data_IF_362669742315
#
_entry.id   IF_362669742315
#
_cell.length_a   1.000
_cell.length_b   1.000
_cell.length_c   1.000
_cell.angle_alpha   90.00
_cell.angle_beta   90.00
_cell.angle_gamma   90.00
#
_symmetry.space_group_name_H-M   'P 1'
#
loop_
_entity.id
_entity.type
_entity.pdbx_description
1 polymer ?
#
# COMPACT_ATOMS: atom_id res chain seq x y z
N UNK A 1 -12.06 21.68 21.64
CA UNK A 1 -11.71 22.19 20.27
C UNK A 1 -10.34 20.96 19.90
N UNK A 2 -10.11 20.37 19.21
CA UNK A 2 -8.71 19.64 18.67
C UNK A 2 -7.88 20.30 18.02
N UNK A 3 -6.66 20.31 18.58
CA UNK A 3 -5.57 20.67 17.94
C UNK A 3 -5.63 21.01 16.40
N UNK A 4 -5.98 20.06 15.99
CA UNK A 4 -6.11 20.04 14.26
C UNK A 4 -7.31 21.44 13.76
N UNK A 5 -8.17 21.09 14.78
CA UNK A 5 -9.41 22.70 14.57
C UNK A 5 -9.08 23.73 14.04
N UNK A 6 -7.69 24.17 15.42
CA UNK A 6 -7.33 25.66 15.35
C UNK A 6 -6.43 25.74 14.38
N UNK A 7 -5.47 24.70 13.58
CA UNK A 7 -4.50 25.20 12.90
C UNK A 7 -5.42 24.97 11.44
N UNK A 8 -6.13 24.80 10.96
CA UNK A 8 -7.16 24.63 9.96
C UNK A 8 -7.92 26.38 10.06
N UNK A 9 -8.45 26.15 11.05
CA UNK A 9 -9.21 27.99 11.20
C UNK A 9 -7.99 28.98 11.34
N UNK A 10 -6.89 28.85 11.48
CA UNK A 10 -5.88 29.41 11.27
C UNK A 10 -5.61 29.88 10.23
N UNK A 11 -5.45 29.03 8.92
CA UNK A 11 -5.21 28.97 7.84
C UNK A 11 -6.11 29.35 6.86
N UNK A 12 -7.27 29.05 7.39
CA UNK A 12 -8.79 29.26 6.81
C UNK A 12 -8.79 31.36 7.17
N UNK A 13 -7.93 31.60 7.82
CA UNK A 13 -8.06 33.61 8.33
C UNK A 13 -7.11 34.06 6.96
N UNK A 14 -5.70 33.51 7.33
CA UNK A 14 -4.84 33.70 6.22
C UNK A 14 -5.33 34.11 5.33
N UNK A 15 -5.89 33.15 4.51
CA UNK A 15 -6.56 32.63 3.31
C UNK A 15 -7.63 33.93 3.03
N UNK A 16 -8.26 34.06 3.84
CA UNK A 16 -9.32 35.38 3.71
C UNK A 16 -9.13 36.36 3.46
N UNK A 17 -8.10 37.04 4.37
CA UNK A 17 -7.15 38.09 4.34
C UNK A 17 -6.24 38.24 2.93
N UNK A 18 -6.12 36.90 2.61
CA UNK A 18 -5.40 37.01 0.92
C UNK A 18 -6.07 37.29 0.26
N UNK A 19 -7.50 36.73 0.15
CA UNK A 19 -8.43 37.11 -0.62
C UNK A 19 -8.67 38.11 -0.75
N UNK A 20 -8.56 39.02 0.47
CA UNK A 20 -9.10 40.15 0.22
C UNK A 20 -8.09 41.24 -0.12
N UNK A 21 -6.79 41.26 -0.14
CA UNK A 21 -5.62 41.86 -0.23
C UNK A 21 -5.74 41.89 -2.44
N UNK A 22 -5.84 40.44 -3.01
CA UNK A 22 -5.91 40.19 -4.10
C UNK A 22 -7.07 40.43 -4.73
N UNK A 23 -8.05 40.42 -3.86
CA UNK A 23 -9.29 40.90 -5.00
C UNK A 23 -10.07 41.93 -4.42
N UNK A 24 -9.72 43.22 -3.48
CA UNK A 24 -9.70 43.97 -3.07
C UNK A 24 -9.85 45.39 -4.26
N UNK A 25 -9.22 45.59 -5.79
CA UNK A 25 -9.01 46.29 -6.47
C UNK A 25 -10.28 45.58 -7.50
N UNK A 26 -11.53 46.65 -8.06
CA UNK A 26 -12.28 46.01 -8.92
C UNK A 26 -12.15 45.21 -9.92
N UNK A 27 -10.95 45.67 -10.10
CA UNK A 27 -9.99 45.30 -11.56
C UNK A 27 -9.44 43.71 -11.51
N UNK A 28 -8.70 43.53 -10.13
CA UNK A 28 -8.24 42.41 -10.22
C UNK A 28 -8.90 41.35 -9.69
N UNK A 29 -10.11 41.68 -9.38
CA UNK A 29 -11.74 40.34 -9.50
C UNK A 29 -11.71 40.16 -10.64
N UNK A 30 -12.26 41.08 -11.92
CA UNK A 30 -12.29 40.53 -12.78
C UNK A 30 -11.75 39.97 -13.61
N UNK A 31 -10.10 39.81 -13.60
CA UNK A 31 -9.31 39.38 -14.02
C UNK A 31 -9.26 38.14 -13.73
N UNK A 32 -8.93 37.74 -12.06
CA UNK A 32 -9.19 36.18 -11.47
C UNK A 32 -10.18 35.65 -11.85
N UNK A 33 -11.11 36.29 -11.90
CA UNK A 33 -12.27 35.81 -12.12
C UNK A 33 -12.53 35.15 -13.79
N UNK A 34 -11.80 35.34 -14.83
CA UNK A 34 -11.93 35.35 -16.17
C UNK A 34 -11.01 34.49 -16.42
N UNK A 35 -9.98 34.72 -15.64
CA UNK A 35 -8.83 33.67 -15.43
C UNK A 35 -8.80 32.00 -15.99
N UNK A 36 -8.45 31.68 -16.80
CA UNK A 36 -8.10 30.01 -17.07
C UNK A 36 -7.19 29.59 -15.96
N UNK A 37 -7.38 28.35 -15.57
CA UNK A 37 -6.98 27.46 -14.53
C UNK A 37 -5.27 27.09 -14.88
N UNK A 38 -4.93 27.46 -16.07
CA UNK A 38 -3.17 27.62 -16.32
C UNK A 38 -2.97 28.98 -16.01
N UNK A 39 -3.53 30.01 -15.91
CA UNK A 39 -2.99 30.85 -15.96
C UNK A 39 -2.64 31.65 -14.15
N UNK A 40 -3.73 30.98 -13.99
CA UNK A 40 -3.91 30.85 -12.02
C UNK A 40 -2.64 30.48 -11.48
N UNK A 41 -2.54 28.95 -12.28
CA UNK A 41 -1.12 28.25 -12.06
C UNK A 41 0.33 28.79 -12.08
N UNK A 42 0.59 29.53 -12.81
CA UNK A 42 1.59 30.22 -13.69
C UNK A 42 1.81 31.65 -12.35
N UNK A 43 0.85 32.13 -12.40
CA UNK A 43 0.44 33.23 -11.67
C UNK A 43 0.74 32.65 -9.87
N UNK A 44 0.35 31.59 -9.58
CA UNK A 44 0.82 30.72 -8.06
C UNK A 44 2.50 30.84 -7.97
N UNK A 45 2.83 30.40 -9.28
CA UNK A 45 4.55 30.01 -9.20
C UNK A 45 5.07 30.95 -9.14
N UNK A 46 4.45 32.41 -9.93
CA UNK A 46 5.28 33.57 -9.82
C UNK A 46 5.35 34.36 -8.48
N UNK A 47 4.12 34.02 -7.91
CA UNK A 47 3.57 34.68 -7.24
C UNK A 47 4.80 34.65 -5.65
N UNK A 48 4.94 35.69 -4.86
CA UNK A 48 6.26 35.74 -3.72
C UNK A 48 5.47 36.19 -1.86
N UNK A 49 4.19 36.44 -2.25
CA UNK A 49 3.66 36.40 -1.32
C UNK A 49 3.13 35.23 -0.51
N UNK A 50 2.99 34.79 0.83
CA UNK A 50 2.52 33.91 1.30
C UNK A 50 0.98 33.84 1.88
N UNK A 51 0.33 34.77 1.62
CA UNK A 51 -1.19 35.37 2.07
C UNK A 51 -1.80 35.20 0.48
N UNK A 52 -1.23 35.89 0.15
CA UNK A 52 -1.95 35.52 -1.57
C UNK A 52 -1.61 34.69 -2.58
N UNK A 53 -0.63 33.71 -2.16
CA UNK A 53 -0.24 32.47 -2.95
C UNK A 53 -1.06 31.72 -1.72
N UNK A 54 -1.65 31.53 -0.34
CA UNK A 54 -2.41 30.93 -0.24
C UNK A 54 -4.02 31.02 -1.19
N UNK A 55 -4.10 32.33 -1.27
CA UNK A 55 -5.72 32.59 -1.62
C UNK A 55 -5.81 31.86 -3.23
N UNK A 56 -4.76 32.40 -3.95
CA UNK A 56 -4.54 31.47 -5.09
C UNK A 56 -4.14 30.21 -5.61
N UNK A 57 -4.10 29.52 -4.13
CA UNK A 57 -4.12 27.84 -4.22
C UNK A 57 -5.17 27.82 -4.27
N UNK A 58 -5.89 28.26 -3.01
CA UNK A 58 -7.64 27.69 -2.74
C UNK A 58 -8.31 27.59 -3.85
N UNK A 59 -8.30 29.07 -4.69
CA UNK A 59 -9.16 29.33 -5.86
C UNK A 59 -9.41 28.32 -6.74
N UNK A 60 -7.75 28.38 -7.17
CA UNK A 60 -7.45 26.64 -8.10
C UNK A 60 -7.80 26.26 -7.58
N UNK A 61 -7.92 25.05 -6.43
CA UNK A 61 -8.90 23.77 -5.98
C UNK A 61 -9.45 23.90 -5.73
N UNK A 62 -10.18 25.33 -5.68
CA UNK A 62 -11.88 25.25 -5.37
C UNK A 62 -12.67 25.06 -7.13
N UNK A 63 -11.75 25.74 -7.97
CA UNK A 63 -12.38 25.66 -9.51
C UNK A 63 -12.43 24.09 -10.14
N UNK A 64 -10.71 23.44 -9.54
CA UNK A 64 -10.56 22.24 -10.06
C UNK A 64 -11.93 21.13 -9.54
N UNK A 65 -12.00 21.52 -8.00
CA UNK A 65 -13.02 20.53 -7.49
C UNK A 65 -14.35 20.80 -7.70
N UNK A 66 -14.93 22.04 -9.04
CA UNK A 66 -16.08 21.84 -9.80
C UNK A 66 -15.93 21.48 -10.87
N UNK A 67 -15.03 21.38 -10.97
CA UNK A 67 -14.46 20.48 -12.72
C UNK A 67 -15.57 18.81 -12.88
N UNK A 68 -16.39 18.99 -14.19
CA UNK A 68 -16.66 17.43 -14.35
C UNK A 68 -15.42 16.97 -14.78
N UNK A 69 -16.06 15.51 -15.45
CA UNK A 69 -14.25 14.65 -15.72
C UNK A 69 -13.90 14.86 -16.46
N UNK A 70 -14.46 15.51 -17.39
CA UNK A 70 -13.69 15.83 -18.89
C UNK A 70 -12.32 17.02 -18.57
N UNK A 71 -13.26 17.98 -17.56
CA UNK A 71 -12.20 19.28 -17.17
C UNK A 71 -11.41 18.51 -16.23
N UNK A 72 -11.47 17.87 -15.35
CA UNK A 72 -10.36 17.84 -14.53
C UNK A 72 -9.29 16.47 -15.21
N UNK A 73 -9.77 16.18 -16.20
CA UNK A 73 -8.70 15.54 -17.27
C UNK A 73 -8.03 16.13 -17.76
N UNK A 74 -8.34 16.93 -18.51
CA UNK A 74 -8.00 18.66 -19.13
C UNK A 74 -6.74 19.54 -18.46
N UNK A 75 -7.73 19.24 -16.80
CA UNK A 75 -6.51 19.78 -15.80
C UNK A 75 -4.89 18.90 -15.62
N UNK A 76 -5.38 17.70 -15.56
CA UNK A 76 -4.28 16.51 -15.33
C UNK A 76 -3.35 16.94 -16.46
N UNK A 77 -3.57 16.82 -17.88
CA UNK A 77 -3.29 16.93 -19.58
C UNK A 77 -2.06 18.28 -19.24
N UNK A 78 -2.88 19.56 -18.74
CA UNK A 78 -2.06 20.71 -18.64
C UNK A 78 -0.72 20.71 -17.65
N UNK A 79 -1.13 20.05 -16.52
CA UNK A 79 0.29 19.82 -15.69
C UNK A 79 0.99 18.91 -16.27
N UNK A 80 0.70 17.82 -16.46
CA UNK A 80 2.69 17.17 -17.32
C UNK A 80 2.79 17.48 -18.65
N UNK A 81 2.13 18.36 -19.84
CA UNK A 81 2.09 19.15 -20.65
C UNK A 81 3.21 20.12 -20.50
N UNK A 82 2.15 21.32 -19.70
CA UNK A 82 2.89 22.52 -19.47
C UNK A 82 4.24 23.27 -18.35
N UNK A 83 3.91 21.94 -16.71
CA UNK A 83 4.32 22.12 -15.98
C UNK A 83 5.80 21.23 -15.43
N UNK A 84 6.26 20.60 -16.48
CA UNK A 84 7.24 20.21 -16.61
C UNK A 84 8.32 20.89 -16.11
N UNK A 85 10.29 20.74 -16.24
CA UNK A 85 11.45 20.99 -16.08
C UNK A 85 11.23 22.10 -17.22
N UNK A 86 12.33 22.77 -16.87
CA UNK A 86 12.32 24.17 -17.34
C UNK A 86 13.54 23.64 -18.34
N UNK A 87 13.71 23.15 -19.99
CA UNK A 87 14.69 22.36 -20.21
C UNK A 87 15.66 23.45 -20.80
N UNK A 88 15.82 24.82 -20.99
CA UNK A 88 16.62 25.70 -21.23
C UNK A 88 17.49 26.04 -20.16
N UNK A 89 16.83 26.24 -18.72
CA UNK A 89 18.02 25.88 -17.78
C UNK A 89 18.34 24.68 -17.51
N UNK A 90 18.16 23.01 -17.26
CA UNK A 90 18.15 22.45 -17.45
C UNK A 90 19.57 21.90 -18.21
N UNK A 91 19.10 22.32 -20.02
CA UNK A 91 20.80 22.41 -20.51
C UNK A 91 21.22 23.03 -20.00
N UNK A 92 21.51 24.38 -19.42
CA UNK A 92 22.72 25.01 -18.92
C UNK A 92 23.06 24.59 -18.13
N UNK A 93 22.11 24.25 -17.38
CA UNK A 93 23.08 23.37 -16.19
C UNK A 93 23.76 21.99 -16.56
N UNK A 94 23.66 21.24 -16.76
CA UNK A 94 24.18 20.24 -17.87
C UNK A 94 25.58 20.33 -18.38
N UNK A 95 25.75 21.76 -19.39
CA UNK A 95 26.71 22.21 -20.00
C UNK A 95 27.97 22.74 -18.68
N UNK A 96 27.40 23.33 -17.66
CA UNK A 96 27.96 24.03 -16.05
C UNK A 96 28.67 22.80 -15.31
N UNK A 97 27.72 21.99 -15.46
CA UNK A 97 28.17 20.52 -14.36
C UNK A 97 29.37 19.75 -15.29
N UNK A 98 29.17 19.66 -16.75
CA UNK A 98 30.10 19.10 -17.49
C UNK A 98 31.88 19.92 -17.35
N UNK A 99 31.70 20.97 -17.25
CA UNK A 99 33.02 21.48 -17.04
C UNK A 99 32.96 22.02 -15.42
N UNK A 100 32.41 22.12 -14.38
CA UNK A 100 32.31 22.33 -13.42
C UNK A 100 32.11 21.32 -12.53
N UNK A 101 32.28 20.18 -11.50
CA UNK A 101 31.92 19.16 -11.40
C UNK A 101 31.76 19.52 -9.55
N UNK A 102 31.55 20.64 -9.13
CA UNK A 102 31.49 21.51 -7.84
C UNK A 102 29.97 21.36 -7.14
N UNK A 103 30.09 21.13 -5.98
CA UNK A 103 28.71 21.09 -5.12
C UNK A 103 27.55 21.97 -5.44
N UNK A 104 28.33 23.02 -6.08
CA UNK A 104 26.83 24.20 -6.40
C UNK A 104 26.80 23.89 -7.72
N UNK A 105 27.57 23.17 -8.98
CA UNK A 105 26.74 23.05 -10.30
C UNK A 105 25.91 21.51 -9.85
N UNK A 106 26.41 20.82 -9.35
CA UNK A 106 25.78 19.49 -8.93
C UNK A 106 23.80 20.19 -8.02
N UNK A 107 23.80 21.19 -7.44
CA UNK A 107 22.86 21.92 -6.98
C UNK A 107 22.24 22.19 -7.77
N UNK A 108 22.81 23.16 -8.72
CA UNK A 108 22.22 24.05 -10.05
C UNK A 108 21.56 22.95 -11.07
N UNK A 109 22.31 21.99 -11.26
CA UNK A 109 21.73 20.68 -12.10
C UNK A 109 20.33 19.97 -11.03
N UNK A 110 20.38 19.77 -9.99
CA UNK A 110 19.69 18.97 -9.44
C UNK A 110 18.06 20.01 -9.48
N UNK A 111 18.29 21.67 -9.24
CA UNK A 111 17.31 22.73 -9.02
C UNK A 111 16.63 22.71 -10.19
N UNK A 112 17.23 22.46 -11.19
CA UNK A 112 16.69 22.77 -12.73
C UNK A 112 16.23 21.62 -13.18
N UNK A 113 16.53 20.04 -13.01
CA UNK A 113 16.41 19.31 -12.76
C UNK A 113 14.40 18.84 -12.35
N UNK A 114 14.16 19.29 -11.24
CA UNK A 114 13.09 19.59 -11.25
C UNK A 114 12.01 19.77 -11.58
N UNK A 115 10.56 19.09 -11.93
CA UNK A 115 9.77 19.79 -12.81
C UNK A 115 9.11 20.92 -11.91
N UNK A 116 8.69 21.93 -12.85
CA UNK A 116 7.64 22.91 -12.12
C UNK A 116 5.93 22.71 -11.40
N UNK A 117 5.91 21.51 -11.83
CA UNK A 117 4.76 20.72 -11.28
C UNK A 117 4.83 20.42 -9.85
N UNK A 118 6.21 19.90 -9.31
CA UNK A 118 6.67 19.72 -8.14
C UNK A 118 6.03 20.48 -6.71
N UNK A 119 7.18 22.16 -7.46
CA UNK A 119 6.55 23.16 -6.73
C UNK A 119 5.22 23.67 -7.02
N UNK A 120 4.35 23.62 -8.13
CA UNK A 120 2.95 24.08 -7.96
C UNK A 120 2.18 23.12 -7.05
N UNK A 121 2.61 21.72 -6.75
CA UNK A 121 1.62 20.55 -6.16
C UNK A 121 1.93 21.19 -4.46
N UNK A 122 3.41 21.43 -4.17
CA UNK A 122 3.62 21.98 -2.39
C UNK A 122 3.03 23.18 -2.68
N UNK A 123 2.77 24.32 -3.48
CA UNK A 123 2.22 25.74 -3.32
C UNK A 123 0.54 25.47 -2.85
N UNK A 124 -0.37 24.25 -3.40
CA UNK A 124 -1.15 23.95 -3.53
C UNK A 124 -1.85 23.49 -2.26
N UNK A 125 -1.06 22.82 -1.83
CA UNK A 125 -0.83 22.34 -0.45
C UNK A 125 -0.78 23.35 0.82
N UNK A 126 -0.75 24.30 0.55
CA UNK A 126 -0.65 25.28 1.59
C UNK A 126 -2.16 25.99 1.50
N UNK A 127 -3.15 25.49 0.77
CA UNK A 127 -4.55 26.33 0.87
C UNK A 127 -5.38 25.49 1.89
N UNK A 128 -6.42 25.69 2.46
CA UNK A 128 -7.56 25.57 3.15
C UNK A 128 -7.57 23.72 2.59
N UNK A 129 -7.47 22.66 3.50
CA UNK A 129 -7.96 21.31 3.21
C UNK A 129 -7.17 21.01 1.67
N UNK A 130 -5.95 21.81 1.35
CA UNK A 130 -5.12 21.39 0.00
C UNK A 130 -4.61 20.03 -0.05
N UNK A 131 -4.25 19.57 0.77
CA UNK A 131 -3.56 17.98 1.14
C UNK A 131 -5.11 17.16 1.01
N UNK A 132 -6.10 17.02 0.97
CA UNK A 132 -6.97 16.71 0.88
C UNK A 132 -7.55 16.47 -0.38
N UNK A 133 -7.74 17.31 -1.29
CA UNK A 133 -7.76 17.57 -2.53
C UNK A 133 -6.94 17.33 -3.33
N UNK A 134 -5.51 17.32 -2.87
CA UNK A 134 -4.46 17.02 -3.44
C UNK A 134 -4.53 15.21 -3.86
N UNK A 135 -5.03 14.57 -2.80
CA UNK A 135 -5.18 12.70 -2.50
C UNK A 135 -6.25 12.58 -3.69
N UNK A 136 -7.30 13.16 -3.58
CA UNK A 136 -8.65 13.03 -4.38
C UNK A 136 -8.03 13.47 -6.06
N UNK A 137 -7.27 14.26 -6.34
CA UNK A 137 -6.53 15.08 -7.77
C UNK A 137 -5.51 13.73 -8.16
N UNK A 138 -4.98 12.89 -7.40
CA UNK A 138 -3.92 11.89 -7.41
C UNK A 138 -5.16 10.65 -7.91
N UNK A 139 -6.19 10.53 -6.98
CA UNK A 139 -6.98 9.27 -6.96
C UNK A 139 -7.91 9.45 -8.70
N UNK A 140 -7.92 10.49 -9.02
CA UNK A 140 -8.60 10.92 -10.59
C UNK A 140 -7.35 10.28 -11.45
N UNK A 141 -6.42 10.97 -11.10
CA UNK A 141 -5.09 10.57 -12.08
C UNK A 141 -5.02 8.95 -11.80
N UNK A 142 -5.13 8.30 -11.23
CA UNK A 142 -5.14 6.48 -10.84
C UNK A 142 -6.15 6.02 -11.66
N UNK A 143 -7.21 6.71 -11.95
CA UNK A 143 -8.22 6.13 -12.03
C UNK A 143 -8.68 6.35 -13.80
N UNK A 144 -7.36 7.19 -14.32
CA UNK A 144 -7.16 7.35 -15.85
C UNK A 144 -6.95 6.36 -16.35
N UNK A 145 -7.50 6.14 -17.81
CA UNK A 145 -6.94 5.24 -18.72
C UNK A 145 -5.50 5.52 -19.32
N UNK A 146 -5.36 6.30 -19.21
CA UNK A 146 -3.71 7.20 -20.00
C UNK A 146 -2.93 6.59 -18.78
N UNK A 147 -2.07 5.92 -19.55
CA UNK A 147 -0.53 5.24 -19.00
C UNK A 147 0.11 5.83 -19.71
N UNK A 148 0.53 7.16 -20.61
CA UNK A 148 1.27 8.13 -21.31
C UNK A 148 2.51 7.86 -20.26
N UNK A 149 4.06 8.01 -20.59
CA UNK A 149 4.94 8.43 -20.05
C UNK A 149 4.62 9.67 -19.07
N UNK A 150 4.04 10.78 -19.91
CA UNK A 150 3.43 12.00 -18.74
C UNK A 150 2.69 11.61 -17.87
N UNK A 151 1.75 10.99 -17.93
CA UNK A 151 1.19 10.64 -16.70
C UNK A 151 2.03 9.80 -15.94
N UNK A 152 2.71 9.15 -15.95
CA UNK A 152 3.70 8.65 -15.57
C UNK A 152 4.82 9.12 -14.56
N UNK A 153 5.03 10.32 -14.99
CA UNK A 153 5.63 11.22 -14.25
C UNK A 153 4.96 12.38 -13.46
N UNK A 154 3.85 12.68 -13.74
CA UNK A 154 3.21 13.32 -13.23
C UNK A 154 2.96 12.55 -11.92
N UNK A 155 2.58 11.07 -11.90
CA UNK A 155 2.08 10.42 -10.72
C UNK A 155 3.35 10.57 -9.82
N UNK A 156 4.66 9.98 -10.56
CA UNK A 156 6.20 10.03 -9.97
C UNK A 156 5.95 10.96 -9.00
N UNK A 157 5.77 12.63 -8.96
CA UNK A 157 6.01 13.26 -8.49
C UNK A 157 4.83 13.68 -7.77
N UNK A 158 4.39 12.80 -7.64
CA UNK A 158 2.90 12.78 -6.58
C UNK A 158 3.42 11.89 -5.52
N UNK A 159 3.95 10.94 -5.95
CA UNK A 159 4.48 10.09 -4.83
C UNK A 159 5.45 10.41 -4.17
N UNK A 160 6.52 11.63 -4.95
CA UNK A 160 7.72 12.04 -3.90
C UNK A 160 7.02 12.57 -2.96
N UNK A 161 6.09 13.23 -3.39
CA UNK A 161 5.59 14.77 -2.56
C UNK A 161 5.18 14.10 -1.26
N UNK A 162 3.77 12.82 -1.45
CA UNK A 162 2.75 12.01 -0.73
C UNK A 162 4.39 11.64 0.23
N UNK A 163 5.19 10.68 -0.05
CA UNK A 163 6.36 10.03 0.56
C UNK A 163 6.64 10.72 1.79
N UNK A 164 7.17 12.03 1.58
CA UNK A 164 7.42 12.99 2.35
C UNK A 164 6.32 13.88 3.34
N UNK A 165 5.21 13.89 2.91
CA UNK A 165 4.25 14.34 3.62
C UNK A 165 3.34 13.21 5.05
N UNK A 166 2.78 11.98 4.09
CA UNK A 166 2.46 11.02 4.74
C UNK A 166 3.55 10.00 5.52
N UNK A 167 4.78 10.86 5.69
CA UNK A 167 5.78 9.84 6.71
C UNK A 167 5.27 9.41 7.91
N UNK A 168 5.91 8.57 8.15
CA UNK A 168 5.43 7.72 9.57
C UNK A 168 5.71 8.49 10.84
N UNK A 169 6.37 9.53 11.17
CA UNK A 169 6.47 10.25 12.05
C UNK A 169 5.31 11.28 12.41
N UNK A 170 4.57 11.80 11.48
CA UNK A 170 3.42 12.61 12.25
C UNK A 170 1.93 10.92 11.86
N UNK A 171 2.07 10.16 11.84
CA UNK A 171 1.05 9.13 12.27
C UNK A 171 0.67 9.14 13.30
N UNK A 172 -0.80 8.98 13.56
CA UNK A 172 -1.34 8.40 14.85
C UNK A 172 -2.02 7.56 14.88
N UNK A 173 -1.74 6.88 15.83
CA UNK A 173 -2.85 5.54 16.19
C UNK A 173 -3.61 5.81 16.91
N UNK A 174 -4.63 5.56 16.32
CA UNK A 174 -6.24 5.79 17.24
C UNK A 174 -6.99 4.59 17.43
N UNK A 175 -7.47 4.11 18.21
CA UNK A 175 -8.42 2.89 18.85
C UNK A 175 -9.82 3.37 18.48
N UNK A 176 -10.10 2.47 17.59
CA UNK A 176 -11.97 2.62 17.12
C UNK A 176 -12.80 1.70 17.57
N UNK A 177 -13.80 2.27 17.56
CA UNK A 177 -14.71 1.16 18.70
C UNK A 177 -16.22 1.58 18.19
N UNK A 178 -17.40 1.58 18.90
CA UNK A 178 -18.53 2.01 19.08
C UNK A 178 -18.53 3.55 19.94
N UNK A 179 -17.75 4.40 20.46
CA UNK A 179 -17.94 5.32 21.00
C UNK A 179 -16.90 6.48 20.12
N UNK A 180 -16.62 5.72 18.73
CA UNK A 180 -16.04 6.61 17.80
C UNK A 180 -17.00 7.31 17.26
N UNK A 181 -16.92 8.63 16.74
CA UNK A 181 -17.95 9.76 15.91
C UNK A 181 -18.30 8.53 14.65
N UNK A 182 -19.92 8.94 14.46
CA UNK A 182 -20.58 8.15 13.70
C UNK A 182 -19.77 8.53 12.12
N UNK A 183 -19.10 9.77 11.95
CA UNK A 183 -19.13 10.04 10.51
C UNK A 183 -17.89 9.68 10.64
N UNK A 184 -16.91 9.34 11.31
CA UNK A 184 -15.93 7.86 10.89
C UNK A 184 -16.03 6.63 10.54
N UNK A 185 -16.79 6.49 11.33
CA UNK A 185 -17.35 4.78 11.21
C UNK A 185 -17.96 4.41 9.99
N UNK A 186 -18.86 5.44 9.53
CA UNK A 186 -19.26 5.38 8.19
C UNK A 186 -18.10 5.26 6.93
N UNK A 187 -17.01 5.86 7.27
CA UNK A 187 -16.27 5.76 5.79
C UNK A 187 -15.13 4.23 6.69
N UNK A 188 -15.30 4.11 8.05
CA UNK A 188 -14.60 2.34 7.90
C UNK A 188 -15.57 1.83 6.73
N UNK A 189 -16.95 1.39 7.11
CA UNK A 189 -17.87 0.63 6.34
C UNK A 189 -17.51 0.74 4.95
N UNK A 190 -17.37 2.24 4.40
CA UNK A 190 -17.11 2.27 2.99
C UNK A 190 -15.40 1.96 2.20
N UNK A 191 -14.89 1.93 3.08
CA UNK A 191 -12.95 1.83 3.30
C UNK A 191 -13.23 0.15 3.17
N UNK A 192 -13.62 -0.76 3.89
CA UNK A 192 -13.27 -2.29 3.84
C UNK A 192 -13.46 -2.66 2.71
N UNK A 193 -12.10 -3.15 2.30
CA UNK A 193 -11.47 -3.88 1.23
C UNK A 193 -11.28 -5.04 1.12
N UNK A 194 -11.13 -6.10 2.37
CA UNK A 194 -10.87 -7.11 2.59
C UNK A 194 -12.16 -8.20 2.49
N UNK A 195 -12.81 -7.24 3.42
CA UNK A 195 -14.26 -8.46 3.88
C UNK A 195 -15.48 -7.19 3.90
N UNK A 196 -15.87 -7.28 2.98
CA UNK A 196 -16.95 -5.88 3.05
C UNK A 196 -17.75 -6.07 3.98
N UNK A 197 -18.49 -4.96 4.49
CA UNK A 197 -19.50 -4.37 5.77
C UNK A 197 -20.60 -4.11 5.27
N UNK A 198 -21.80 -4.82 5.05
CA UNK A 198 -23.13 -4.76 4.72
C UNK A 198 -23.73 -3.70 4.88
N UNK A 199 -24.05 -3.08 5.98
CA UNK A 199 -24.42 -2.03 7.26
C UNK A 199 -23.70 -1.77 8.51
N UNK A 200 -24.30 -0.58 8.98
CA UNK A 200 -24.02 -0.70 10.84
C UNK A 200 -24.25 -1.42 11.93
N UNK A 201 -25.18 -2.47 11.84
CA UNK A 201 -25.21 -3.71 12.22
C UNK A 201 -23.99 -5.01 12.29
N UNK A 202 -23.23 -4.78 10.91
CA UNK A 202 -22.41 -5.54 10.88
C UNK A 202 -20.91 -4.80 11.08
N UNK A 203 -21.19 -3.31 10.57
CA UNK A 203 -20.20 -3.09 11.48
C UNK A 203 -19.83 -2.61 13.60
N UNK A 204 -21.08 -2.93 13.55
CA UNK A 204 -21.60 -3.03 15.18
C UNK A 204 -20.89 -4.74 15.72
N UNK A 205 -20.95 -5.55 14.97
CA UNK A 205 -20.66 -7.05 15.72
C UNK A 205 -19.25 -7.31 15.45
N UNK A 206 -18.67 -6.21 14.67
CA UNK A 206 -16.85 -6.77 14.43
C UNK A 206 -16.48 -5.13 15.58
N UNK A 207 -16.86 -4.19 15.82
CA UNK A 207 -16.46 -3.54 16.57
C UNK A 207 -16.55 -3.59 18.53
N UNK A 208 -18.50 -3.95 18.81
CA UNK A 208 -18.53 -4.03 19.91
C UNK A 208 -17.94 -4.97 20.57
N UNK A 209 -18.37 -6.21 20.39
CA UNK A 209 -17.65 -7.10 21.33
C UNK A 209 -16.31 -7.14 22.05
N UNK A 210 -15.92 -7.70 23.15
CA UNK A 210 -14.61 -7.38 23.84
C UNK A 210 -14.00 -8.07 23.25
N UNK A 211 -13.83 -9.01 22.85
CA UNK A 211 -12.58 -9.95 21.76
C UNK A 211 -13.06 -9.11 20.70
N UNK A 212 -13.06 -8.01 20.28
CA UNK A 212 -12.69 -7.30 18.89
C UNK A 212 -11.71 -6.09 19.42
N UNK A 213 -11.10 -5.36 18.43
CA UNK A 213 -10.60 -4.25 18.46
C UNK A 213 -10.25 -3.74 16.76
N UNK A 214 -10.38 -2.35 16.88
CA UNK A 214 -10.08 -2.12 15.69
C UNK A 214 -9.27 -0.55 15.76
N UNK A 215 -8.47 -0.33 14.94
CA UNK A 215 -7.58 0.66 14.79
C UNK A 215 -7.61 1.66 13.66
N UNK A 216 -6.99 2.67 13.63
CA UNK A 216 -6.46 3.98 12.30
C UNK A 216 -5.69 4.25 12.31
N UNK A 217 -4.67 4.50 11.78
CA UNK A 217 -3.87 6.18 11.32
C UNK A 217 -4.21 6.84 10.98
N UNK A 218 -4.26 7.96 11.37
CA UNK A 218 -4.52 9.10 11.18
C UNK A 218 -3.39 10.23 11.14
N UNK A 219 -3.34 11.64 9.72
CA UNK A 219 -2.68 12.43 9.61
C UNK A 219 -3.03 13.30 10.10
N UNK A 220 -2.64 14.47 10.73
CA UNK A 220 -2.92 15.68 11.20
C UNK A 220 -3.55 16.22 10.03
N UNK A 221 -3.29 16.63 8.79
CA UNK A 221 -3.52 17.37 7.69
C UNK A 221 -4.96 16.87 7.20
N UNK A 222 -5.31 15.24 7.72
CA UNK A 222 -6.57 14.76 7.11
C UNK A 222 -7.40 14.07 8.45
N UNK A 223 -7.24 14.88 9.91
CA UNK A 223 -7.38 14.52 10.99
C UNK A 223 -8.75 13.81 11.18
N UNK A 224 -9.71 13.33 10.40
CA UNK A 224 -11.08 13.41 10.35
C UNK A 224 -11.07 11.95 9.31
N UNK A 225 -9.82 11.32 8.65
CA UNK A 225 -9.97 10.28 7.48
C UNK A 225 -8.89 9.41 8.11
N UNK A 226 -9.06 8.23 8.07
CA UNK A 226 -8.68 7.54 8.56
C UNK A 226 -7.61 6.96 7.04
N UNK A 227 -6.47 6.85 7.44
CA UNK A 227 -5.24 6.21 5.94
C UNK A 227 -5.22 4.84 6.30
N UNK A 228 -5.00 4.54 6.69
CA UNK A 228 -5.30 2.55 7.40
C UNK A 228 -5.91 1.96 8.64
N UNK A 229 -6.91 1.33 8.76
CA UNK A 229 -7.13 0.73 9.15
C UNK A 229 -6.88 -0.88 9.50
N UNK A 230 -6.84 -1.44 10.90
CA UNK A 230 -6.52 -2.58 11.05
C UNK A 230 -7.63 -3.22 12.02
N UNK A 231 -8.41 -4.13 11.94
CA UNK A 231 -9.38 -4.83 12.77
C UNK A 231 -8.62 -5.97 13.16
N UNK A 232 -8.91 -6.64 13.88
CA UNK A 232 -8.23 -7.67 15.00
C UNK A 232 -9.65 -8.16 15.91
N UNK A 233 -9.08 -9.00 15.36
CA UNK A 233 -9.81 -10.66 16.42
C UNK A 233 -9.26 -11.40 17.26
N UNK A 234 -9.67 -10.96 19.17
CA UNK A 234 -9.04 -11.84 20.02
C UNK A 234 -9.51 -13.24 20.08
N UNK A 235 -9.05 -14.16 20.10
CA UNK A 235 -8.87 -15.54 20.08
C UNK A 235 -8.17 -16.37 21.01
N UNK A 236 -8.58 -17.80 21.56
CA UNK A 236 -7.89 -19.00 21.85
C UNK A 236 -6.27 -19.64 20.96
N UNK A 237 -6.93 -19.24 20.08
CA UNK A 237 -6.06 -20.22 18.81
C UNK A 237 -6.03 -19.69 16.93
N UNK A 238 -5.22 -19.85 16.42
CA UNK A 238 -4.77 -19.31 15.21
C UNK A 238 -5.85 -20.07 14.23
N UNK A 239 -6.85 -18.79 13.61
CA UNK A 239 -7.77 -19.55 12.88
C UNK A 239 -7.37 -19.80 11.00
N UNK A 240 -7.84 -20.79 10.38
CA UNK A 240 -7.18 -20.98 9.39
C UNK A 240 -8.95 -20.90 8.60
N UNK A 241 -9.66 -20.48 8.63
CA UNK A 241 -10.71 -19.35 7.76
C UNK A 241 -11.24 -18.41 8.47
N UNK A 242 -11.93 -17.55 7.47
CA UNK A 242 -12.08 -16.62 7.67
C UNK A 242 -13.57 -16.36 8.19
N UNK A 243 -14.36 -17.49 7.76
CA UNK A 243 -15.81 -18.40 8.25
C UNK A 243 -15.28 -17.96 10.02
N UNK A 244 -14.24 -18.81 10.58
CA UNK A 244 -14.48 -18.61 12.13
C UNK A 244 -14.05 -17.51 13.12
N UNK A 245 -13.96 -16.45 11.93
CA UNK A 245 -14.06 -15.25 12.68
C UNK A 245 -14.76 -14.56 12.43
N UNK A 246 -15.53 -14.36 11.34
CA UNK A 246 -16.41 -13.91 10.60
C UNK A 246 -18.10 -14.61 10.93
N UNK A 247 -18.55 -15.43 11.62
CA UNK A 247 -19.35 -16.07 11.64
C UNK A 247 -20.37 -15.31 12.78
N UNK A 248 -21.70 -15.35 12.97
CA UNK A 248 -22.87 -14.80 13.49
C UNK A 248 -23.02 -16.03 14.51
N UNK A 249 -23.04 -15.18 15.76
CA UNK A 249 -23.41 -16.27 17.05
C UNK A 249 -22.38 -16.87 17.65
N UNK A 250 -21.29 -16.47 16.96
CA UNK A 250 -19.89 -17.10 17.74
C UNK A 250 -20.01 -16.49 19.31
N UNK A 251 -19.31 -17.48 19.88
CA UNK A 251 -18.76 -17.69 21.43
C UNK A 251 -17.95 -16.34 21.15
N UNK A 252 -18.65 -15.33 22.34
CA UNK A 252 -17.70 -13.95 22.46
C UNK A 252 -16.89 -14.30 23.70
N UNK A 253 -15.36 -13.97 23.60
CA UNK A 253 -14.89 -14.37 24.75
C UNK A 253 -14.40 -12.86 25.48
N UNK A 254 -13.90 -13.03 27.09
CA UNK A 254 -13.55 -11.78 27.44
C UNK A 254 -12.03 -11.67 26.71
N UNK A 255 -11.71 -10.24 26.98
CA UNK A 255 -10.60 -9.79 25.98
C UNK A 255 -9.25 -10.24 26.63
N UNK A 256 -9.47 -10.75 27.79
CA UNK A 256 -7.94 -11.42 29.12
C UNK A 256 -8.13 -12.96 28.75
N UNK A 257 -8.99 -13.67 28.40
CA UNK A 257 -8.84 -14.72 28.03
C UNK A 257 -8.59 -14.93 26.92
N UNK A 258 -8.32 -14.32 26.00
CA UNK A 258 -7.21 -14.71 24.40
C UNK A 258 -6.31 -14.49 24.28
N UNK A 259 -5.16 -15.37 24.19
CA UNK A 259 -3.99 -15.59 23.70
C UNK A 259 -3.59 -15.42 22.45
N UNK A 260 -4.08 -14.91 21.27
CA UNK A 260 -3.96 -14.96 20.24
C UNK A 260 -4.67 -13.66 19.66
N UNK A 261 -4.00 -12.63 19.00
CA UNK A 261 -4.48 -11.58 18.11
C UNK A 261 -4.28 -11.68 16.63
N UNK A 262 -5.45 -11.84 15.70
CA UNK A 262 -5.32 -12.32 14.83
C UNK A 262 -6.18 -10.58 13.87
N UNK A 263 -4.99 -10.22 12.72
CA UNK A 263 -5.30 -9.75 12.04
C UNK A 263 -6.28 -9.62 11.01
N UNK A 264 -7.18 -10.11 11.06
CA UNK A 264 -7.96 -10.38 9.79
C UNK A 264 -8.50 -9.47 8.91
N UNK A 265 -8.14 -8.07 8.96
CA UNK A 265 -8.18 -6.64 7.71
C UNK A 265 -7.64 -5.99 8.20
N UNK A 266 -6.82 -5.49 6.82
CA UNK A 266 -5.95 -4.10 7.20
C UNK A 266 -6.69 -3.58 5.78
N UNK A 267 -6.79 -2.16 5.95
CA UNK A 267 -7.61 -1.50 4.58
C UNK A 267 -6.85 -0.54 4.18
N UNK A 268 -6.30 0.16 3.21
CA UNK A 268 -6.02 1.36 2.87
C UNK A 268 -7.24 2.17 2.44
N UNK A 269 -7.65 3.05 3.08
CA UNK A 269 -8.61 4.35 2.86
C UNK A 269 -8.71 4.72 1.56
N UNK A 270 -7.12 5.60 1.67
CA UNK A 270 -6.92 6.51 0.23
C UNK A 270 -6.32 6.06 -0.89
N UNK A 271 -7.35 5.69 -1.78
CA UNK A 271 -6.78 4.91 -3.28
C UNK A 271 -5.95 6.43 -3.57
N UNK A 272 -5.96 7.48 -3.76
CA UNK A 272 -5.00 8.40 -4.26
C UNK A 272 -3.56 8.25 -3.36
N UNK A 273 -3.51 7.13 -2.12
CA UNK A 273 -2.27 7.15 -1.16
C UNK A 273 -1.77 5.80 -1.70
N UNK A 274 -2.48 5.66 -2.54
CA UNK A 274 -2.02 3.94 -3.03
C UNK A 274 -0.04 3.77 -3.64
N UNK A 275 0.41 3.09 -3.26
CA UNK A 275 1.77 2.74 -3.38
C UNK A 275 2.96 3.89 -2.33
N UNK A 276 1.96 4.64 -1.60
CA UNK A 276 2.51 5.38 -0.72
C UNK A 276 3.15 4.53 0.55
N UNK A 277 4.29 4.65 1.06
CA UNK A 277 4.62 4.13 2.25
C UNK A 277 5.20 4.67 3.69
N UNK A 278 3.56 4.30 4.62
CA UNK A 278 3.33 5.11 5.78
C UNK A 278 4.87 4.22 6.68
N UNK A 279 5.58 4.06 5.77
CA UNK A 279 7.02 3.29 6.96
C UNK A 279 6.71 2.02 7.07
N UNK A 280 7.17 1.04 7.56
CA UNK A 280 7.54 -0.51 7.94
C UNK A 280 7.46 -0.41 9.16
N UNK A 281 6.98 -1.14 9.87
CA UNK A 281 6.32 -1.20 11.21
C UNK A 281 5.11 -0.75 11.48
N UNK A 282 4.10 -0.50 10.85
CA UNK A 282 2.77 0.27 11.41
C UNK A 282 2.53 -1.26 12.41
N UNK A 283 1.92 -2.60 11.92
CA UNK A 283 1.75 -3.53 12.47
C UNK A 283 2.75 -3.50 14.03
N UNK A 284 3.95 -3.05 13.89
CA UNK A 284 4.63 -3.42 15.11
C UNK A 284 4.00 -2.48 16.25
N UNK A 285 3.29 -0.88 16.44
CA UNK A 285 3.14 -0.38 16.74
C UNK A 285 1.67 -0.95 17.28
N UNK A 286 0.59 -1.65 16.52
CA UNK A 286 -0.52 -2.05 17.03
C UNK A 286 -0.50 -3.23 17.72
N UNK A 287 0.69 -3.83 17.56
CA UNK A 287 1.07 -5.12 18.61
C UNK A 287 1.63 -5.04 19.76
N UNK A 288 2.54 -3.55 19.96
CA UNK A 288 2.61 -3.12 21.17
C UNK A 288 1.85 -3.03 22.01
N UNK A 289 0.53 -1.77 21.31
CA UNK A 289 -0.28 -1.38 22.00
C UNK A 289 -1.29 -2.50 22.74
N UNK A 290 -1.39 -3.79 21.98
CA UNK A 290 -2.21 -5.05 22.22
C UNK A 290 -1.44 -5.66 23.06
N UNK A 291 0.08 -6.17 23.61
CA UNK A 291 0.55 -6.42 24.57
C UNK A 291 0.26 -5.24 25.76
N UNK A 292 0.50 -4.19 25.81
CA UNK A 292 1.15 -3.40 26.84
C UNK A 292 -0.58 -3.29 27.90
N UNK A 293 -1.88 -3.48 26.48
CA UNK A 293 -3.01 -3.33 26.94
C UNK A 293 -4.20 -4.70 27.82
N UNK A 294 -2.92 -5.77 26.92
CA UNK A 294 -3.50 -7.51 27.00
C UNK A 294 -2.36 -8.48 26.91
N UNK A 295 -1.67 -8.42 28.31
CA UNK A 295 -0.54 -9.13 28.24
C UNK A 295 -0.16 -10.27 28.39
N UNK A 296 -2.03 -11.79 28.45
CA UNK A 296 -2.28 -12.76 27.95
C UNK A 296 -1.73 -12.88 26.50
N UNK A 297 -2.16 -12.51 25.28
CA UNK A 297 -1.34 -12.49 24.35
C UNK A 297 -0.20 -12.63 24.08
N UNK A 298 0.09 -13.93 23.28
CA UNK A 298 1.24 -14.62 22.99
C UNK A 298 1.91 -14.61 21.65
N UNK A 299 0.26 -14.36 20.35
CA UNK A 299 0.41 -15.11 19.18
C UNK A 299 0.34 -13.88 18.92
N UNK A 300 0.38 -12.90 17.26
CA UNK A 300 -0.04 -12.05 16.38
C UNK A 300 0.23 -12.50 15.36
N UNK A 301 -0.63 -13.01 14.91
CA UNK A 301 -0.69 -13.62 13.60
C UNK A 301 -1.72 -12.83 12.49
N UNK A 302 -1.82 -13.26 11.26
CA UNK A 302 -2.40 -12.51 10.03
C UNK A 302 -3.46 -13.43 9.52
N UNK A 303 -4.80 -13.39 9.05
CA UNK A 303 -5.39 -14.06 8.61
C UNK A 303 -5.15 -13.06 7.16
N UNK A 304 -4.68 -13.19 6.44
CA UNK A 304 -4.42 -12.29 4.90
C UNK A 304 -4.92 -12.79 3.96
N UNK A 305 -5.45 -12.25 2.88
CA UNK A 305 -6.08 -12.61 1.42
C UNK A 305 -4.82 -12.67 0.62
N UNK A 306 -4.70 -13.59 -0.78
CA UNK A 306 -3.39 -13.65 -1.13
C UNK A 306 -4.15 -13.15 -3.20
N UNK A 307 -4.74 -12.09 -3.17
CA UNK A 307 -4.81 -11.19 -3.96
C UNK A 307 -3.77 -11.22 -5.09
N UNK A 308 -4.01 -12.34 -6.36
CA UNK A 308 -3.10 -12.28 -7.88
C UNK A 308 -3.06 -13.53 -7.72
N UNK A 309 -3.02 -14.72 -6.91
CA UNK A 309 -2.51 -15.90 -7.17
C UNK A 309 -3.12 -16.65 -8.27
N UNK A 310 -4.83 -16.58 -8.34
CA UNK A 310 -5.64 -16.99 -9.28
C UNK A 310 -4.79 -16.83 -10.94
N UNK A 311 -4.27 -15.67 -10.93
CA UNK A 311 -3.87 -14.90 -12.29
C UNK A 311 -2.46 -15.28 -12.50
N UNK A 312 -2.03 -15.63 -11.38
CA UNK A 312 -0.39 -16.12 -11.71
C UNK A 312 -0.52 -17.28 -12.18
N UNK A 313 -1.49 -18.92 -11.52
CA UNK A 313 -1.50 -19.65 -11.27
C UNK A 313 -2.01 -20.28 -13.18
N UNK A 314 -2.90 -19.13 -13.14
CA UNK A 314 -3.48 -19.26 -14.61
C UNK A 314 -2.20 -18.99 -15.63
N UNK A 315 -1.32 -18.00 -15.59
CA UNK A 315 -0.37 -18.39 -16.28
C UNK A 315 0.48 -18.99 -16.51
N UNK A 316 0.91 -19.26 -15.13
CA UNK A 316 1.91 -20.73 -15.09
C UNK A 316 0.99 -22.13 -15.59
N UNK A 317 -0.16 -22.31 -15.81
CA UNK A 317 -0.94 -22.98 -16.15
C UNK A 317 -0.81 -23.03 -17.95
N UNK A 318 -0.89 -21.67 -18.27
CA UNK A 318 -0.79 -21.56 -19.79
C UNK A 318 0.61 -21.72 -20.28
N UNK A 319 1.50 -21.53 -19.63
CA UNK A 319 2.42 -21.89 -20.13
C UNK A 319 3.02 -23.11 -20.23
N UNK A 320 3.52 -23.41 -21.92
CA UNK A 320 4.48 -24.54 -21.58
C UNK A 320 5.35 -25.27 -21.48
N UNK A 321 6.35 -23.48 -21.31
CA UNK A 321 7.89 -24.07 -20.52
C UNK A 321 8.29 -24.09 -19.20
N UNK A 322 6.95 -23.88 -18.44
CA UNK A 322 7.08 -23.86 -17.02
C UNK A 322 7.52 -25.55 -16.19
N UNK A 323 8.76 -25.72 -15.98
CA UNK A 323 9.19 -26.80 -15.92
C UNK A 323 8.77 -27.40 -14.70
N UNK A 324 8.58 -26.54 -13.70
CA UNK A 324 8.40 -26.65 -12.81
C UNK A 324 6.74 -27.28 -12.57
N UNK A 325 6.09 -27.55 -13.34
CA UNK A 325 4.27 -28.08 -12.99
C UNK A 325 4.45 -29.33 -14.25
N UNK A 326 4.68 -30.58 -13.26
CA UNK A 326 4.37 -31.79 -14.20
C UNK A 326 3.06 -31.83 -14.79
N UNK A 327 2.65 -32.92 -15.61
CA UNK A 327 1.94 -32.53 -16.70
C UNK A 327 0.58 -33.36 -15.73
N UNK A 328 0.70 -33.92 -14.88
CA UNK A 328 -0.17 -34.97 -13.59
C UNK A 328 -0.60 -33.68 -13.04
N UNK A 329 0.47 -32.62 -12.52
CA UNK A 329 -0.56 -31.35 -12.03
C UNK A 329 -0.97 -30.67 -12.69
N UNK A 330 -0.75 -30.45 -13.92
CA UNK A 330 -1.94 -29.59 -15.30
C UNK A 330 -2.94 -30.37 -15.82
N UNK A 331 -2.98 -31.42 -15.01
CA UNK A 331 -4.43 -32.43 -15.53
C UNK A 331 -5.22 -32.16 -14.00
N UNK A 332 -4.96 -31.97 -12.49
CA UNK A 332 -5.25 -31.87 -11.88
C UNK A 332 -5.54 -30.96 -11.43
N UNK A 333 -5.33 -29.13 -12.12
CA UNK A 333 -5.71 -28.35 -12.14
C UNK A 333 -6.60 -27.90 -12.88
N UNK A 334 -6.78 -28.67 -13.80
CA UNK A 334 -8.03 -28.40 -14.88
C UNK A 334 -9.28 -28.25 -14.19
N UNK A 335 -9.77 -28.92 -12.49
CA UNK A 335 -10.30 -29.31 -11.56
C UNK A 335 -11.05 -28.17 -11.18
N UNK A 336 -10.00 -26.80 -11.44
CA UNK A 336 -10.70 -25.61 -10.66
C UNK A 336 -11.16 -25.24 -12.12
N UNK A 337 -11.53 -25.14 -12.60
CA UNK A 337 -12.63 -24.97 -14.26
C UNK A 337 -13.79 -25.49 -13.82
N UNK A 338 -14.05 -26.30 -12.96
CA UNK A 338 -15.74 -26.75 -12.43
C UNK A 338 -15.67 -26.05 -11.13
N UNK A 339 -17.11 -25.13 -10.63
CA UNK A 339 -17.43 -24.36 -10.03
C UNK A 339 -17.91 -25.06 -8.30
N UNK A 340 -18.00 -26.54 -8.84
CA UNK A 340 -18.43 -27.65 -7.85
C UNK A 340 -17.25 -27.94 -6.65
N UNK A 341 -16.06 -27.68 -7.45
CA UNK A 341 -14.81 -28.55 -7.21
C UNK A 341 -14.45 -28.23 -5.54
N UNK A 342 -15.10 -27.08 -5.04
CA UNK A 342 -14.78 -26.74 -3.46
C UNK A 342 -15.52 -27.75 -2.67
N UNK A 343 -16.93 -28.01 -3.44
CA UNK A 343 -17.98 -28.26 -2.31
C UNK A 343 -17.84 -30.09 -3.17
N UNK A 344 -16.75 -31.11 -3.55
CA UNK A 344 -16.39 -32.18 -3.84
C UNK A 344 -14.77 -32.44 -3.38
N UNK A 345 -15.43 -33.04 -2.23
CA UNK A 345 -13.84 -33.81 -1.42
C UNK A 345 -12.77 -34.03 -1.52
N UNK A 346 -13.54 -35.13 -2.86
CA UNK A 346 -12.08 -35.95 -3.70
C UNK A 346 -11.52 -34.44 -4.42
N UNK A 347 -12.17 -34.01 -5.49
CA UNK A 347 -11.75 -33.02 -5.51
C UNK A 347 -10.98 -32.23 -5.25
N UNK A 348 -11.46 -31.41 -4.11
CA UNK A 348 -10.42 -30.15 -3.19
C UNK A 348 -9.19 -31.43 -2.77
N UNK A 349 -9.09 -32.12 -2.41
CA UNK A 349 -8.29 -32.70 -1.68
C UNK A 349 -6.93 -32.83 -3.00
N UNK A 350 -7.34 -33.25 -4.13
CA UNK A 350 -6.34 -33.71 -5.23
C UNK A 350 -5.82 -32.34 -5.74
N UNK A 351 -6.89 -31.11 -5.75
CA UNK A 351 -6.27 -29.83 -6.08
C UNK A 351 -5.46 -29.35 -4.75
N UNK A 352 -5.66 -29.18 -3.68
CA UNK A 352 -5.27 -29.14 -2.37
C UNK A 352 -3.23 -29.43 -2.23
N UNK A 353 -3.15 -30.56 -2.91
CA UNK A 353 -2.14 -31.30 -3.07
C UNK A 353 -0.88 -30.56 -4.23
N UNK A 354 -1.64 -29.95 -5.11
CA UNK A 354 -0.45 -29.65 -6.18
C UNK A 354 -0.63 -27.78 -5.68
N UNK A 355 -1.71 -27.46 -5.17
CA UNK A 355 -1.72 -26.01 -5.52
C UNK A 355 -1.44 -25.34 -4.32
N UNK A 356 -0.94 -26.14 -2.84
CA UNK A 356 -0.28 -25.68 -1.75
C UNK A 356 1.10 -26.11 -2.09
N UNK A 357 2.47 -26.75 -2.89
CA UNK A 357 3.05 -26.49 -3.01
C UNK A 357 3.64 -25.69 -4.38
N UNK A 358 2.59 -25.11 -4.80
CA UNK A 358 2.53 -23.87 -6.03
C UNK A 358 2.53 -22.50 -5.00
N UNK A 359 1.57 -22.28 -4.23
CA UNK A 359 1.38 -21.46 -3.40
C UNK A 359 3.14 -21.09 -2.65
N UNK A 360 3.62 -22.12 -2.07
CA UNK A 360 4.61 -22.09 -1.38
C UNK A 360 5.62 -21.59 -2.89
N UNK A 361 5.96 -21.67 -3.94
CA UNK A 361 6.86 -21.49 -4.51
C UNK A 361 6.30 -19.58 -5.07
N UNK A 362 4.93 -19.82 -5.34
CA UNK A 362 4.04 -18.55 -5.71
C UNK A 362 5.37 -17.47 -4.29
N UNK A 363 4.94 -17.74 -3.09
CA UNK A 363 5.52 -16.73 -2.19
C UNK A 363 7.08 -16.58 -2.02
N UNK A 364 7.74 -18.00 -1.99
CA UNK A 364 9.29 -17.85 -1.48
C UNK A 364 10.28 -17.70 -2.75
N UNK A 365 9.93 -17.71 -4.03
CA UNK A 365 10.62 -18.24 -5.23
C UNK A 365 9.94 -16.82 -5.93
N UNK A 366 8.92 -16.50 -6.91
CA UNK A 366 8.42 -15.38 -7.53
C UNK A 366 8.30 -14.39 -7.23
N UNK A 367 9.27 -13.26 -8.06
CA UNK A 367 9.55 -12.47 -7.75
C UNK A 367 9.12 -10.79 -9.14
N UNK A 368 8.81 -9.53 -8.98
CA UNK A 368 8.87 -8.66 -9.60
C UNK A 368 9.78 -8.39 -10.38
N UNK A 369 9.74 -7.73 -11.78
CA UNK A 369 11.19 -7.13 -12.03
C UNK A 369 11.98 -6.28 -11.18
N UNK A 370 11.81 -5.85 -10.35
CA UNK A 370 12.64 -5.46 -9.29
C UNK A 370 12.86 -6.18 -8.05
N UNK A 371 12.67 -7.94 -8.15
CA UNK A 371 13.12 -8.43 -7.27
C UNK A 371 12.52 -8.37 -6.50
N UNK A 372 11.16 -8.08 -6.05
CA UNK A 372 10.19 -8.25 -4.58
C UNK A 372 9.62 -9.06 -4.93
N UNK A 373 8.87 -9.88 -3.67
CA UNK A 373 7.70 -10.32 -4.06
C UNK A 373 6.45 -10.43 -4.73
N UNK A 374 6.36 -11.06 -5.58
CA UNK A 374 5.13 -10.69 -6.22
C UNK A 374 3.38 -10.56 -5.57
N UNK A 375 3.37 -11.21 -4.96
CA UNK A 375 2.25 -10.75 -3.78
C UNK A 375 1.99 -9.35 -3.37
N UNK A 376 1.19 -8.74 -3.58
CA UNK A 376 1.31 -7.06 -2.46
C UNK A 376 1.16 -7.24 -0.94
N UNK A 377 0.43 -8.33 -0.89
CA UNK A 377 -0.09 -8.57 0.51
C UNK A 377 0.98 -9.15 1.66
N UNK A 378 1.88 -9.80 0.54
CA UNK A 378 3.30 -10.54 1.05
C UNK A 378 4.01 -9.09 1.60
N UNK A 379 4.44 -8.78 0.21
CA UNK A 379 5.11 -7.70 0.37
C UNK A 379 4.74 -6.51 1.32
N UNK A 380 3.85 -6.06 1.67
CA UNK A 380 3.42 -5.78 3.15
C UNK A 380 3.28 -6.35 3.83
N UNK A 381 3.64 -7.22 4.32
CA UNK A 381 3.42 -8.24 5.31
C UNK A 381 4.84 -8.25 6.10
N UNK A 382 5.51 -9.03 4.98
CA UNK A 382 7.05 -9.43 5.17
C UNK A 382 7.82 -7.93 5.17
N UNK A 383 7.10 -7.02 4.51
CA UNK A 383 7.79 -5.88 4.82
C UNK A 383 7.90 -5.17 5.73
N UNK A 384 6.81 -5.45 6.81
CA UNK A 384 6.81 -5.27 8.42
C UNK A 384 7.58 -5.81 9.00
N UNK A 385 8.24 -7.01 8.89
CA UNK A 385 8.94 -8.16 9.29
C UNK A 385 7.77 -9.48 10.11
N UNK A 386 7.12 -9.42 9.38
CA UNK A 386 6.40 -11.11 9.92
C UNK A 386 7.44 -12.05 8.97
N UNK A 387 6.64 -12.98 9.37
CA UNK A 387 7.32 -14.75 8.56
C UNK A 387 5.91 -15.27 8.14
N UNK A 388 6.13 -16.05 7.10
CA UNK A 388 4.93 -16.31 6.28
C UNK A 388 4.80 -17.66 6.87
N UNK A 389 4.18 -17.74 7.75
CA UNK A 389 3.62 -19.12 8.83
C UNK A 389 2.95 -20.37 8.47
N UNK A 390 1.64 -19.73 7.55
CA UNK A 390 1.08 -21.43 7.45
C UNK A 390 0.24 -20.87 5.77
N UNK A 391 -0.09 -21.82 4.92
CA UNK A 391 -1.22 -21.80 3.90
C UNK A 391 -2.44 -22.24 4.39
N UNK A 392 -3.29 -21.20 4.00
CA UNK A 392 -4.68 -22.05 4.62
C UNK A 392 -5.51 -22.21 3.07
N UNK A 393 -5.67 -23.63 2.81
CA UNK A 393 -6.16 -24.11 1.71
C UNK A 393 -8.05 -23.87 2.00
N UNK A 394 -8.63 -23.35 0.89
CA UNK A 394 -9.98 -22.48 1.15
C UNK A 394 -10.54 -22.12 2.52
N UNK A 395 -9.30 -20.88 3.17
CA UNK A 395 -9.24 -20.46 4.27
C UNK A 395 -10.69 -19.27 3.71
N UNK A 396 -10.99 -19.07 2.31
CA UNK A 396 -11.99 -17.73 2.45
C UNK A 396 -12.96 -18.49 1.19
N UNK A 397 -14.00 -18.83 0.99
CA UNK A 397 -15.42 -19.68 0.27
C UNK A 397 -15.63 -18.21 -0.43
N UNK A 398 -15.58 -16.76 -0.34
CA UNK A 398 -16.82 -16.16 -0.88
C UNK A 398 -15.81 -15.97 -2.48
N UNK A 399 -17.08 -15.64 -3.02
CA UNK A 399 -17.02 -15.14 -4.47
C UNK A 399 -15.54 -14.65 -5.16
N UNK A 400 -15.40 -13.68 -4.08
CA UNK A 400 -14.00 -12.75 -4.81
C UNK A 400 -12.69 -13.37 -3.83
N UNK A 401 -12.62 -13.91 -2.97
CA UNK A 401 -11.66 -14.84 -2.57
C UNK A 401 -11.57 -16.57 -3.95
N UNK A 402 -11.94 -17.15 -3.93
CA UNK A 402 -12.53 -17.96 -4.81
C UNK A 402 -11.90 -17.16 -6.30
N UNK A 403 -12.24 -16.01 -6.80
CA UNK A 403 -11.66 -15.11 -8.38
C UNK A 403 -10.31 -15.33 -7.99
N UNK A 404 -9.67 -14.46 -6.57
CA UNK A 404 -8.41 -13.96 -6.79
C UNK A 404 -7.17 -14.66 -6.53
N UNK A 405 -7.64 -16.14 -6.05
CA UNK A 405 -7.08 -17.14 -4.98
C UNK A 405 -7.49 -18.20 -4.79
N UNK A 406 -8.02 -18.65 -5.61
CA UNK A 406 -8.97 -20.38 -5.43
C UNK A 406 -9.32 -20.71 -4.26
N UNK A 407 -9.55 -19.40 -3.43
CA UNK A 407 -10.40 -19.87 -1.97
C UNK A 407 -8.81 -19.42 -0.88
N UNK A 408 -7.46 -19.79 -1.79
CA UNK A 408 -6.28 -19.40 -0.66
C UNK A 408 -6.08 -18.32 0.18
N UNK A 409 -5.89 -18.74 1.50
CA UNK A 409 -4.93 -17.11 2.59
C UNK A 409 -3.91 -17.91 3.10
N UNK A 410 -3.44 -16.82 3.58
CA UNK A 410 -2.55 -17.18 4.47
C UNK A 410 -2.00 -16.65 6.10
N UNK A 411 -1.49 -16.97 6.74
CA UNK A 411 -1.10 -16.26 8.01
C UNK A 411 0.18 -16.03 7.88
N UNK A 412 0.70 -14.55 8.27
CA UNK A 412 1.69 -14.29 8.77
C UNK A 412 1.91 -14.03 10.20
N UNK A 413 3.20 -14.47 10.82
CA UNK A 413 3.43 -13.90 12.43
C UNK A 413 4.14 -13.04 12.76
N UNK A 414 3.80 -12.28 13.48
CA UNK A 414 4.69 -10.81 14.17
C UNK A 414 5.55 -11.21 15.28
N UNK A 415 6.05 -12.23 15.08
CA UNK A 415 7.26 -12.23 16.68
C UNK A 415 8.07 -10.95 16.72
N UNK A 416 7.53 -10.51 18.09
CA UNK A 416 8.42 -8.85 18.19
C UNK A 416 10.18 -9.03 17.91
N UNK A 417 10.66 -9.90 18.87
CA UNK A 417 11.98 -10.10 18.44
C UNK A 417 12.68 -10.45 17.50
N UNK A 418 11.95 -10.68 16.27
CA UNK A 418 12.01 -11.22 14.69
C UNK A 418 11.65 -9.82 14.23
N UNK A 419 11.08 -8.87 14.37
CA UNK A 419 10.20 -8.34 13.06
C UNK A 419 11.68 -7.61 12.62
N UNK A 420 12.50 -6.99 13.49
CA UNK A 420 13.43 -6.03 12.58
C UNK A 420 14.36 -7.16 11.73
N UNK A 421 14.83 -8.37 12.64
CA UNK A 421 15.83 -9.13 11.88
C UNK A 421 14.91 -9.64 10.43
N UNK A 422 13.67 -10.06 10.47
CA UNK A 422 13.26 -10.41 9.12
C UNK A 422 12.65 -9.57 8.34
N UNK A 423 12.33 -7.65 8.76
CA UNK A 423 12.56 -6.85 7.99
C UNK A 423 13.96 -6.62 7.04
N UNK A 424 15.03 -6.51 8.23
CA UNK A 424 16.30 -6.42 7.04
C UNK A 424 16.90 -7.84 6.45
N UNK A 425 16.41 -8.53 6.58
CA UNK A 425 16.55 -10.01 5.53
C UNK A 425 15.80 -9.75 3.95
N UNK A 426 14.76 -9.23 4.09
CA UNK A 426 13.73 -8.78 2.60
C UNK A 426 14.25 -8.14 2.15
N UNK A 427 14.85 -6.91 3.32
CA UNK A 427 15.13 -5.33 2.93
C UNK A 427 16.66 -5.51 2.09
N UNK A 428 17.40 -6.25 2.80
CA UNK A 428 19.05 -6.31 2.44
C UNK A 428 19.17 -7.79 1.19
N UNK A 429 18.75 -8.63 1.42
CA UNK A 429 18.99 -9.50 0.89
C UNK A 429 17.76 -10.25 -0.08
N UNK A 430 17.14 -9.75 0.38
CA UNK A 430 15.51 -10.74 -0.83
C UNK A 430 14.84 -11.66 -0.21
N UNK A 431 15.57 -12.06 1.23
CA UNK A 431 14.93 -13.05 1.54
C UNK A 431 13.64 -13.35 2.38
N UNK A 432 12.71 -14.26 1.68
CA UNK A 432 11.22 -14.92 2.59
C UNK A 432 11.52 -15.17 3.31
N UNK A 433 11.62 -14.78 4.94
CA UNK A 433 11.47 -15.13 5.87
C UNK A 433 10.12 -16.33 6.10
N UNK A 434 9.92 -17.68 6.29
CA UNK A 434 9.15 -18.53 5.83
C UNK A 434 8.89 -20.05 7.11
N UNK A 435 8.03 -20.40 7.65
CA UNK A 435 8.19 -21.62 8.57
C UNK A 435 8.46 -22.64 8.09
N UNK A 436 9.08 -23.68 8.89
CA UNK A 436 9.62 -25.18 8.00
C UNK A 436 8.50 -25.72 6.98
N UNK A 437 7.43 -25.48 7.91
CA UNK A 437 5.92 -26.40 7.19
C UNK A 437 5.92 -25.65 5.82
N UNK A 438 5.82 -24.54 5.83
CA UNK A 438 5.61 -23.63 4.37
C UNK A 438 7.17 -23.98 3.00
N UNK A 439 8.10 -24.11 4.27
CA UNK A 439 9.50 -24.22 3.57
C UNK A 439 9.43 -25.79 2.33
N UNK A 440 9.12 -26.93 3.45
CA UNK A 440 8.50 -28.05 3.19
C UNK A 440 8.03 -28.11 1.77
N UNK A 441 7.09 -27.72 1.65
CA UNK A 441 5.88 -27.72 0.82
C UNK A 441 6.73 -27.71 -0.63
N UNK A 442 7.82 -26.85 -0.83
CA UNK A 442 8.87 -26.46 -2.41
C UNK A 442 9.58 -27.90 -2.27
N UNK A 443 9.36 -29.13 -1.45
CA UNK A 443 10.18 -30.23 -1.92
C UNK A 443 9.56 -31.27 -2.13
N UNK A 444 7.67 -30.89 -2.33
CA UNK A 444 6.57 -32.04 -2.18
C UNK A 444 6.49 -32.47 -3.76
N UNK A 445 7.42 -31.09 -4.46
CA UNK A 445 7.09 -31.24 -6.13
C UNK A 445 7.94 -32.19 -6.95
N UNK A 446 9.55 -32.77 -5.78
CA UNK A 446 10.63 -33.46 -6.02
C UNK A 446 10.47 -34.63 -6.13
N UNK A 447 9.17 -35.51 -5.53
CA UNK A 447 8.87 -36.55 -5.09
C UNK A 447 8.34 -37.24 -5.94
N UNK A 448 8.20 -36.66 -7.32
CA UNK A 448 7.66 -37.89 -8.66
C UNK A 448 9.05 -38.00 -9.48
N UNK A 449 10.00 -37.59 -8.98
CA UNK A 449 11.58 -38.07 -9.47
C UNK A 449 12.19 -38.99 -9.03
N UNK A 450 11.81 -39.55 -8.22
CA UNK A 450 12.30 -40.92 -7.63
C UNK A 450 12.16 -42.14 -7.76
N UNK A 451 12.22 -42.75 -9.05
CA UNK A 451 12.48 -43.69 -9.87
C UNK A 451 13.23 -43.95 -11.17
N UNK A 452 14.31 -44.15 -10.83
CA UNK A 452 15.14 -43.70 -12.07
C UNK A 452 16.70 -43.67 -11.91
N UNK A 453 17.47 -44.81 -11.59
CA UNK A 453 18.63 -45.18 -11.42
C UNK A 453 19.61 -44.10 -11.03
N UNK A 454 20.17 -44.76 -9.60
CA UNK A 454 21.54 -44.03 -9.13
C UNK A 454 22.83 -43.51 -9.92
N UNK A 455 23.27 -42.62 -9.88
CA UNK A 455 24.39 -42.57 -10.14
C UNK A 455 25.14 -41.26 -9.59
N UNK A 456 26.06 -40.86 -8.74
CA UNK A 456 26.65 -39.43 -7.83
C UNK A 456 27.02 -38.85 -9.07
N UNK A 457 26.68 -37.58 -8.53
CA UNK A 457 27.30 -36.43 -9.30
C UNK A 457 27.35 -34.86 -8.19
N UNK A 458 28.53 -34.89 -8.02
CA UNK A 458 28.66 -33.27 -7.27
C UNK A 458 28.04 -32.56 -7.31
N UNK A 459 27.53 -31.62 -6.08
CA UNK A 459 26.77 -30.30 -6.32
C UNK A 459 28.00 -28.94 -6.61
N UNK A 460 27.87 -28.34 -7.81
CA UNK A 460 29.03 -27.44 -7.11
C UNK A 460 27.87 -25.54 -7.29
N UNK A 461 27.56 -25.05 -6.15
CA UNK A 461 27.52 -23.65 -6.12
C UNK A 461 28.04 -23.20 -4.68
N UNK A 462 29.64 -22.87 -4.86
CA UNK A 462 29.85 -22.05 -3.81
C UNK A 462 31.27 -21.51 -4.62
N UNK A 463 31.58 -20.67 -4.58
CA UNK A 463 33.13 -20.10 -5.07
C UNK A 463 32.67 -18.65 -5.73
N UNK A 464 32.15 -17.25 -5.42
CA UNK A 464 32.81 -16.32 -6.06
C UNK A 464 32.73 -15.20 -5.23
N UNK A 465 33.76 -14.82 -4.57
CA UNK A 465 34.29 -14.06 -4.19
C UNK A 465 35.10 -13.94 -2.87
N UNK A 466 36.71 -13.26 -3.53
CA UNK A 466 37.94 -13.06 -2.80
C UNK A 466 38.68 -12.88 -3.90
N UNK A 467 39.16 -12.18 -4.90
CA UNK A 467 40.32 -11.22 -5.57
C UNK A 467 40.00 -10.18 -6.29
N UNK A 468 39.97 -8.53 -5.48
CA UNK A 468 40.27 -7.89 -5.77
C UNK A 468 40.66 -6.80 -4.86
N UNK A 469 41.72 -6.30 -3.93
CA UNK A 469 42.30 -5.21 -3.47
C UNK A 469 43.68 -5.71 -2.97
N UNK A 470 45.23 -6.02 -3.90
CA UNK A 470 46.54 -5.87 -3.62
C UNK A 470 47.23 -5.78 -4.03
N UNK A 471 47.38 -4.34 -4.35
CA UNK A 471 48.14 -3.73 -5.29
C UNK A 471 49.44 -3.67 -4.31
N UNK A 472 50.70 -4.04 -4.45
CA UNK A 472 52.01 -3.99 -3.96
C UNK A 472 52.45 -2.85 -4.29
N UNK A 473 53.08 -2.11 -3.34
CA UNK A 473 54.57 -1.43 -3.36
C UNK A 473 55.49 -1.24 -1.94
N UNK A 474 56.11 -2.13 -2.22
CA UNK A 474 57.50 -1.54 -1.59
C UNK A 474 57.47 -2.15 -0.21
#
# INVERSE_FOLDING_TARGET
MSEASFFTDMLQSITDRGRQLLFSGSRATQVAAKADLQTLCETLLSSRGEASGMALAAEILDRWGALESEGAQAFLDMLHEKFGPDTAKLDQAIENYRTDKSSAAIIALHQAAEPRRQELLRRLNHAPNGTAKLVRMREQLLASKDQSAGYHALDADFTHLFGSWFNRGFLTLRPIDWSTPAYILEKIIKYEAVHEIAGWEELRSRLAPADRRCFAFFHPRLADEPLVFVEVALTRSVPRAIGDVLVEGREQINADEATTAVFYSISNCQDGLRGISFGNFLIKQVVEDLRRDLPGLKNFVTLSPVPGFARWLAKARASATDRFLSETARETLMLLDDPNWPDNEKMATEVERVLLPLAARYFLTERTPEGRPVDPVARFHLGNGARLERLNFLGDRSTKAMQQAHGLMVNYLYKLDDIVANHEALAQRGEVIASPAVKSLLNQNDEGRGSGNGQQGSRPFANIMNSTLGGGRK
#
